data_IF_181896318946
#
_entry.id   IF_181896318946
#
_cell.length_a   1.000
_cell.length_b   1.000
_cell.length_c   1.000
_cell.angle_alpha   90.00
_cell.angle_beta   90.00
_cell.angle_gamma   90.00
#
_symmetry.space_group_name_H-M   'P 1'
#
loop_
_entity.id
_entity.type
_entity.pdbx_description
1 polymer ?
#
# COMPACT_ATOMS: atom_id res chain seq x y z
N UNK A 1 28.88 13.48 -11.81
CA UNK A 1 29.25 13.90 -11.05
C UNK A 1 28.06 14.26 -9.34
N UNK A 2 26.96 13.64 -9.34
CA UNK A 2 26.21 13.76 -8.77
C UNK A 2 25.70 12.39 -7.28
N UNK A 3 26.18 11.53 -8.11
CA UNK A 3 26.43 9.74 -7.52
C UNK A 3 27.52 9.90 -6.18
N UNK A 4 28.79 10.22 -7.12
CA UNK A 4 29.85 9.99 -5.96
C UNK A 4 29.74 10.88 -4.73
N UNK A 5 29.24 12.19 -4.89
CA UNK A 5 28.83 13.01 -3.95
C UNK A 5 27.86 12.56 -2.77
N UNK A 6 26.52 11.95 -3.17
CA UNK A 6 25.51 11.10 -2.47
C UNK A 6 26.10 10.38 -1.98
N UNK A 7 26.97 9.33 -2.23
CA UNK A 7 27.30 8.04 -1.50
C UNK A 7 28.01 8.96 -0.70
N UNK A 8 28.96 9.67 -0.67
CA UNK A 8 29.98 9.98 0.11
C UNK A 8 29.04 10.54 1.49
N UNK A 9 28.38 11.31 1.04
CA UNK A 9 27.25 12.06 2.32
C UNK A 9 26.38 10.92 2.92
N UNK A 10 25.85 9.82 2.46
CA UNK A 10 25.50 8.93 3.01
C UNK A 10 26.36 8.15 3.63
N UNK A 11 27.54 7.77 3.33
CA UNK A 11 28.19 7.19 4.20
C UNK A 11 29.00 7.12 5.67
N UNK A 12 28.73 8.73 5.92
CA UNK A 12 29.07 9.88 6.65
C UNK A 12 28.21 9.76 7.59
N UNK A 13 26.41 10.10 7.13
CA UNK A 13 25.79 9.62 8.18
C UNK A 13 24.90 8.36 8.58
N UNK A 14 25.16 7.61 7.72
CA UNK A 14 25.28 6.01 8.22
C UNK A 14 25.71 5.15 9.05
N UNK A 15 27.30 5.54 8.35
CA UNK A 15 28.31 4.69 9.00
C UNK A 15 29.25 5.37 9.69
N UNK A 16 29.46 6.74 9.02
CA UNK A 16 30.01 7.45 9.86
C UNK A 16 32.17 7.29 9.41
N UNK A 17 32.04 6.84 8.54
CA UNK A 17 33.15 6.18 7.45
C UNK A 17 33.10 7.14 6.45
N UNK A 18 34.12 7.45 5.56
CA UNK A 18 34.89 7.76 4.53
C UNK A 18 34.50 6.33 3.31
N UNK A 19 34.22 7.00 2.45
CA UNK A 19 33.71 5.94 1.45
C UNK A 19 34.64 4.92 1.36
N UNK A 20 36.22 5.25 1.53
CA UNK A 20 37.40 5.30 1.22
C UNK A 20 38.06 3.78 2.51
N UNK A 21 37.10 4.09 3.72
CA UNK A 21 37.81 3.25 4.86
C UNK A 21 36.30 2.71 4.94
N UNK A 22 35.43 2.10 3.73
CA UNK A 22 34.33 0.72 3.72
C UNK A 22 34.84 -0.68 3.58
N UNK A 23 34.63 -1.62 4.30
CA UNK A 23 34.46 -3.03 3.67
C UNK A 23 33.85 -3.37 2.83
N UNK A 24 34.28 -4.20 1.95
CA UNK A 24 33.87 -4.52 0.77
C UNK A 24 31.89 -5.17 0.97
N UNK A 25 31.70 -5.43 1.90
CA UNK A 25 30.52 -5.53 2.46
C UNK A 25 29.15 -4.24 2.41
N UNK A 26 30.31 -3.77 3.63
CA UNK A 26 28.79 -2.25 3.62
C UNK A 26 29.31 -1.48 2.31
N UNK A 27 30.35 -1.37 1.60
CA UNK A 27 30.22 -0.51 0.39
C UNK A 27 28.85 -0.84 -0.58
N UNK A 28 28.40 -2.04 -0.71
CA UNK A 28 27.71 -3.36 -1.37
C UNK A 28 26.65 -2.57 -1.29
N UNK A 29 25.90 -2.56 0.46
CA UNK A 29 24.84 -2.51 0.72
C UNK A 29 24.89 -1.21 0.85
N UNK A 30 25.93 -0.12 1.33
CA UNK A 30 25.71 1.69 1.02
C UNK A 30 25.53 1.92 -0.54
N UNK A 31 25.77 1.53 -1.56
CA UNK A 31 25.56 0.85 -3.16
C UNK A 31 24.33 0.83 -3.62
N UNK A 32 23.57 0.02 -3.14
CA UNK A 32 22.40 -0.80 -2.80
C UNK A 32 21.01 0.58 -2.25
N UNK A 33 21.67 0.98 -1.24
CA UNK A 33 20.79 2.47 -0.80
C UNK A 33 20.76 3.34 -1.79
N UNK A 34 22.11 4.00 -1.67
CA UNK A 34 22.26 4.91 -2.76
C UNK A 34 21.75 5.04 -4.06
N UNK A 35 21.68 3.69 -4.48
CA UNK A 35 20.75 3.64 -6.07
C UNK A 35 19.28 3.65 -5.75
N UNK A 36 18.87 3.58 -4.77
CA UNK A 36 17.05 3.40 -5.11
C UNK A 36 16.49 4.19 -4.04
N UNK A 37 17.38 5.45 -3.30
CA UNK A 37 17.06 6.58 -2.77
C UNK A 37 16.06 7.60 -3.25
N UNK A 38 14.50 7.54 -3.20
CA UNK A 38 13.86 8.73 -2.64
C UNK A 38 13.18 8.00 -1.11
N UNK A 39 13.15 8.94 -0.06
CA UNK A 39 13.14 8.91 1.32
C UNK A 39 11.70 8.31 1.56
N UNK A 40 11.33 7.49 2.22
CA UNK A 40 10.34 7.11 2.46
C UNK A 40 9.22 7.60 2.91
N UNK A 41 9.89 8.95 4.39
CA UNK A 41 8.89 9.90 4.77
C UNK A 41 7.86 10.96 3.45
N UNK A 42 8.75 11.17 2.24
CA UNK A 42 8.13 12.21 1.62
C UNK A 42 7.52 11.24 0.29
N UNK A 43 7.52 9.84 0.46
CA UNK A 43 6.59 9.41 -0.76
C UNK A 43 5.19 9.39 0.02
N UNK A 44 4.81 9.12 1.23
CA UNK A 44 3.86 8.40 1.84
C UNK A 44 2.83 9.44 2.09
N UNK A 45 3.22 10.88 2.37
CA UNK A 45 2.85 12.41 2.54
C UNK A 45 2.61 12.91 0.91
N UNK A 46 3.45 12.58 0.02
CA UNK A 46 3.21 13.45 -1.13
C UNK A 46 1.60 12.72 -1.82
N UNK A 47 1.79 10.81 -1.47
CA UNK A 47 0.22 10.36 -2.51
C UNK A 47 -1.34 10.56 -1.66
N UNK A 48 -1.08 11.13 0.04
CA UNK A 48 -2.43 11.69 0.55
C UNK A 48 -2.84 13.18 0.12
N UNK A 49 -1.76 13.81 0.08
CA UNK A 49 -1.88 15.28 -0.46
C UNK A 49 -2.28 15.33 -2.05
N UNK A 50 -2.20 14.65 -2.95
CA UNK A 50 -2.22 14.18 -4.50
C UNK A 50 -3.42 13.45 -4.53
N UNK A 51 -4.23 13.11 -3.35
CA UNK A 51 -5.63 12.41 -3.36
C UNK A 51 -6.89 13.17 -4.25
N UNK A 52 -6.99 12.63 -5.37
CA UNK A 52 -8.29 13.83 -5.68
C UNK A 52 -9.43 13.60 -4.92
N UNK A 53 -10.12 14.46 -4.76
CA UNK A 53 -12.13 14.38 -4.51
C UNK A 53 -12.31 12.80 -4.90
N UNK A 54 -12.38 12.64 -5.58
CA UNK A 54 -12.76 11.07 -6.81
C UNK A 54 -11.76 10.03 -5.78
N UNK A 55 -11.08 10.05 -6.00
CA UNK A 55 -10.54 9.06 -5.14
C UNK A 55 -10.88 9.09 -3.66
N UNK A 56 -10.79 9.69 -3.34
CA UNK A 56 -11.24 9.92 -1.68
C UNK A 56 -12.79 9.56 -1.93
N UNK A 57 -13.89 9.48 -2.55
CA UNK A 57 -15.23 9.08 -3.17
C UNK A 57 -14.82 7.62 -2.72
N UNK A 58 -14.26 7.18 -4.22
CA UNK A 58 -14.10 5.97 -4.65
C UNK A 58 -14.00 5.02 -3.56
N UNK A 59 -12.72 5.51 -2.50
CA UNK A 59 -12.36 4.43 -1.23
C UNK A 59 -13.69 4.33 -0.11
N UNK A 60 -14.56 5.85 -0.02
CA UNK A 60 -15.29 5.44 0.72
C UNK A 60 -16.64 4.45 0.84
N UNK A 61 -16.98 4.56 -0.99
CA UNK A 61 -17.91 3.66 -1.38
C UNK A 61 -17.51 2.26 -1.55
N UNK A 62 -16.46 2.16 -1.94
CA UNK A 62 -15.71 0.85 -1.60
C UNK A 62 -15.69 0.19 -0.52
N UNK A 63 -15.34 0.85 0.69
CA UNK A 63 -15.38 0.45 2.03
C UNK A 63 -17.32 -0.10 2.52
N UNK A 64 -17.49 1.19 2.00
CA UNK A 64 -19.64 1.39 2.48
C UNK A 64 -20.07 0.09 1.07
N UNK A 65 -19.90 -0.21 0.60
CA UNK A 65 -20.10 -1.66 -0.35
C UNK A 65 -19.31 -3.22 -0.31
N UNK A 66 -18.26 -2.80 0.66
CA UNK A 66 -17.98 -4.18 0.72
C UNK A 66 -18.60 -4.94 2.44
N UNK A 67 -19.43 -3.78 3.27
CA UNK A 67 -19.58 -4.47 4.15
C UNK A 67 -20.94 -5.67 4.19
N UNK A 68 -21.23 -6.40 5.40
CA UNK A 68 -21.95 -7.09 5.65
C UNK A 68 -23.41 -6.44 5.71
N UNK A 69 -23.34 -5.83 6.71
CA UNK A 69 -24.63 -4.74 6.72
C UNK A 69 -24.85 -4.25 5.24
N UNK A 70 -24.13 -3.81 4.92
CA UNK A 70 -24.96 -3.20 3.52
C UNK A 70 -25.24 -4.28 2.51
N UNK A 71 -24.48 -5.44 2.61
CA UNK A 71 -25.39 -6.65 1.54
C UNK A 71 -26.29 -6.87 2.03
N UNK A 72 -27.08 -7.28 3.17
CA UNK A 72 -28.50 -7.44 3.93
C UNK A 72 -28.79 -6.82 4.00
N UNK A 73 -28.92 -5.13 3.90
CA UNK A 73 -29.97 -4.23 3.49
C UNK A 73 -30.60 -4.23 2.48
N UNK A 74 -29.28 -4.07 1.42
CA UNK A 74 -29.38 -4.37 -0.15
C UNK A 74 -30.23 -5.09 -0.47
N UNK A 75 -29.83 -6.51 0.04
CA UNK A 75 -30.53 -7.42 -0.55
C UNK A 75 -32.22 -7.62 0.19
N UNK A 76 -32.45 -7.22 1.21
CA UNK A 76 -33.51 -6.78 1.69
C UNK A 76 -35.00 -6.14 0.64
N UNK A 77 -33.85 -4.65 0.36
CA UNK A 77 -34.80 -3.81 -0.56
C UNK A 77 -34.92 -4.43 -1.69
N UNK A 78 -34.16 -5.12 -2.52
CA UNK A 78 -34.55 -5.61 -3.66
C UNK A 78 -35.75 -6.80 -3.54
N UNK A 79 -35.38 -7.62 -2.30
CA UNK A 79 -36.59 -8.47 -2.25
C UNK A 79 -37.65 -8.02 -1.87
N UNK A 80 -38.03 -6.89 -1.29
CA UNK A 80 -39.08 -5.71 -1.21
C UNK A 80 -39.69 -5.37 -2.14
N UNK A 81 -38.94 -5.13 -3.24
CA UNK A 81 -39.19 -4.24 -4.35
C UNK A 81 -40.21 -5.41 -5.44
N UNK A 82 -39.66 -6.41 -5.39
CA UNK A 82 -40.13 -7.59 -6.21
C UNK A 82 -41.55 -8.08 -5.44
N UNK A 83 -41.37 -8.21 -4.22
CA UNK A 83 -42.60 -8.42 -3.48
C UNK A 83 -43.91 -7.35 -3.94
N UNK A 84 -43.59 -6.30 -3.51
CA UNK A 84 -44.29 -5.10 -3.86
C UNK A 84 -45.45 -5.17 -5.09
N UNK A 85 -43.89 -5.23 -6.09
CA UNK A 85 -44.39 -4.99 -7.31
C UNK A 85 -45.36 -6.54 -7.86
N UNK A 86 -45.03 -7.43 -7.63
CA UNK A 86 -45.47 -8.73 -7.93
C UNK A 86 -46.56 -9.25 -7.10
N UNK A 87 -47.40 -8.90 -5.82
CA UNK A 87 -48.14 -9.49 -5.09
C UNK A 87 -49.31 -8.21 -4.61
N UNK A 88 -48.63 -7.15 -4.36
CA UNK A 88 -49.33 -5.84 -4.42
C UNK A 88 -49.96 -5.16 -5.87
N UNK A 89 -48.70 -4.49 -6.39
CA UNK A 89 -49.42 -3.73 -7.57
C UNK A 89 -49.92 -4.69 -8.88
N UNK A 90 -49.36 -5.90 -8.91
CA UNK A 90 -49.71 -7.09 -10.01
C UNK A 90 -51.78 -7.47 -10.13
N UNK A 91 -52.22 -7.28 -8.38
CA UNK A 91 -52.95 -7.61 -7.89
C UNK A 91 -53.98 -6.47 -7.88
N UNK A 92 -53.44 -5.22 -8.28
CA UNK A 92 -54.15 -3.58 -8.48
C UNK A 92 -53.82 -3.38 -10.14
N UNK A 93 -53.19 -3.82 -10.65
CA UNK A 93 -52.91 -3.81 -11.84
C UNK A 93 -52.27 -2.37 -12.40
N UNK A 94 -51.10 -2.04 -11.41
CA UNK A 94 -50.84 -1.02 -11.67
C UNK A 94 -49.30 -1.52 -11.42
N UNK A 95 -48.69 -2.21 -11.84
CA UNK A 95 -47.24 -3.04 -11.81
C UNK A 95 -46.50 -2.21 -12.73
N UNK A 96 -45.16 -1.58 -12.10
CA UNK A 96 -44.67 -0.77 -12.79
C UNK A 96 -43.16 -1.74 -13.14
N UNK A 97 -43.05 -2.64 -12.87
CA UNK A 97 -42.02 -3.34 -12.91
C UNK A 97 -42.60 -5.18 -12.49
N UNK A 98 -43.44 -5.54 -13.59
CA UNK A 98 -43.81 -7.03 -13.30
C UNK A 98 -42.89 -8.19 -14.05
N UNK A 99 -43.10 -9.06 -13.48
CA UNK A 99 -42.31 -10.33 -13.95
C UNK A 99 -41.57 -10.25 -15.18
N UNK A 100 -40.53 -10.22 -15.71
CA UNK A 100 -39.29 -10.59 -15.51
C UNK A 100 -38.14 -9.72 -14.70
N UNK A 101 -39.04 -8.13 -14.16
CA UNK A 101 -38.25 -6.78 -13.70
C UNK A 101 -36.61 -6.66 -14.51
N UNK A 102 -37.84 -5.93 -15.48
CA UNK A 102 -36.73 -5.18 -16.55
C UNK A 102 -35.80 -4.06 -15.86
N UNK A 103 -36.77 -3.10 -15.15
CA UNK A 103 -36.07 -1.85 -14.54
C UNK A 103 -34.94 -1.97 -13.09
N UNK A 104 -35.36 -3.26 -12.65
CA UNK A 104 -34.29 -4.01 -11.66
C UNK A 104 -33.20 -4.50 -12.29
N UNK A 105 -33.62 -5.12 -13.34
CA UNK A 105 -32.53 -5.56 -14.04
C UNK A 105 -31.40 -4.43 -14.43
N UNK A 106 -31.90 -3.71 -15.13
CA UNK A 106 -31.53 -2.96 -15.82
C UNK A 106 -30.43 -1.71 -14.75
N UNK A 107 -31.11 -1.62 -13.45
CA UNK A 107 -30.80 -0.60 -12.56
C UNK A 107 -29.51 -1.76 -11.94
N UNK A 108 -29.90 -3.16 -11.71
CA UNK A 108 -28.32 -3.43 -11.23
C UNK A 108 -27.60 -3.96 -12.19
N UNK A 109 -27.57 -3.84 -13.49
CA UNK A 109 -26.31 -3.78 -14.40
C UNK A 109 -25.68 -2.48 -14.46
N UNK A 110 -26.32 -1.49 -14.25
CA UNK A 110 -25.69 0.04 -14.33
C UNK A 110 -24.77 -0.06 -12.76
N UNK A 111 -25.48 -0.66 -12.01
CA UNK A 111 -24.50 -0.19 -10.53
C UNK A 111 -23.46 -1.25 -11.14
N UNK A 112 -23.54 -2.28 -11.16
CA UNK A 112 -22.28 -3.29 -11.47
C UNK A 112 -21.71 -2.63 -12.34
N UNK A 113 -21.68 -2.19 -13.62
CA UNK A 113 -20.88 -1.61 -14.48
C UNK A 113 -19.96 -0.69 -13.71
N UNK A 114 -20.47 0.12 -13.07
CA UNK A 114 -20.09 1.22 -12.42
C UNK A 114 -18.77 0.92 -11.01
N UNK A 115 -19.39 0.04 -10.90
CA UNK A 115 -18.66 -0.76 -9.31
C UNK A 115 -17.01 -1.23 -9.55
N UNK A 116 -17.24 -2.35 -11.04
CA UNK A 116 -16.15 -2.68 -11.16
C UNK A 116 -14.63 -1.78 -11.34
N UNK A 117 -15.03 -0.98 -12.14
CA UNK A 117 -13.66 0.33 -12.21
C UNK A 117 -13.76 0.98 -10.81
N UNK A 118 -14.28 1.71 -10.12
CA UNK A 118 -14.42 1.94 -8.94
C UNK A 118 -13.61 1.15 -7.79
N UNK A 119 -14.14 -0.44 -7.54
CA UNK A 119 -13.23 -1.49 -7.35
C UNK A 119 -11.76 -1.14 -7.14
N UNK A 120 -11.86 -1.68 -8.89
CA UNK A 120 -10.54 -1.30 -9.38
C UNK A 120 -9.26 -0.34 -9.24
N UNK A 121 -9.97 0.72 -9.15
CA UNK A 121 -9.32 2.12 -8.91
C UNK A 121 -8.90 1.96 -7.39
N UNK A 122 -9.85 1.57 -6.34
CA UNK A 122 -9.10 1.27 -4.99
C UNK A 122 -8.13 0.47 -5.02
N UNK A 123 -8.39 -0.36 -5.76
CA UNK A 123 -7.15 -1.82 -5.95
C UNK A 123 -5.84 -1.44 -5.82
N UNK A 124 -6.25 -0.34 -7.19
CA UNK A 124 -4.76 -0.08 -7.55
C UNK A 124 -3.94 0.90 -6.59
N UNK A 125 -4.89 1.56 -5.93
CA UNK A 125 -4.47 2.54 -4.84
C UNK A 125 -3.61 2.16 -3.91
N UNK A 126 -4.37 0.28 -3.45
CA UNK A 126 -3.97 -0.52 -2.39
C UNK A 126 -2.51 -0.92 -2.68
N UNK A 127 -2.52 -1.15 -3.84
CA UNK A 127 -1.55 -1.97 -4.34
C UNK A 127 -0.24 -0.98 -4.45
N UNK A 128 -0.22 0.34 -4.88
CA UNK A 128 1.09 0.98 -5.00
C UNK A 128 1.31 1.48 -3.33
N UNK A 129 0.34 1.65 -2.57
CA UNK A 129 0.81 1.89 -0.86
C UNK A 129 1.03 0.43 -0.86
N UNK A 130 0.84 -0.54 -0.68
CA UNK A 130 1.46 -1.86 -0.53
C UNK A 130 3.19 -1.72 -1.66
N UNK A 131 3.18 -1.80 -2.65
CA UNK A 131 4.48 -1.37 -2.73
C UNK A 131 5.69 -0.49 -2.42
N UNK A 132 4.76 0.46 -2.11
CA UNK A 132 5.77 1.42 -1.03
C UNK A 132 5.76 0.82 0.28
N UNK A 133 5.38 0.37 0.93
CA UNK A 133 5.63 -0.23 2.08
C UNK A 133 6.45 -1.76 1.98
N UNK A 134 6.82 -2.28 1.13
CA UNK A 134 7.45 -2.77 0.49
C UNK A 134 8.99 -2.61 0.53
N UNK A 135 9.12 -1.46 -0.36
CA UNK A 135 10.41 -0.55 -0.96
C UNK A 135 10.84 -0.17 0.72
N UNK A 136 9.80 0.29 1.46
CA UNK A 136 10.58 0.52 3.23
C UNK A 136 11.37 -0.84 3.79
N UNK A 137 10.37 -1.06 4.14
CA UNK A 137 10.81 -2.91 4.80
C UNK A 137 12.16 -3.08 4.17
N UNK A 138 12.34 -3.30 2.58
CA UNK A 138 13.64 -3.65 2.13
C UNK A 138 14.81 -2.69 2.40
N UNK A 139 14.34 -1.64 2.71
CA UNK A 139 15.08 -0.27 3.30
C UNK A 139 15.88 -0.70 4.59
N UNK A 140 14.71 -1.05 5.47
CA UNK A 140 15.24 -0.73 6.66
C UNK A 140 15.55 -1.94 6.92
N UNK A 141 15.44 -3.25 6.61
CA UNK A 141 16.12 -4.40 6.70
C UNK A 141 17.68 -4.74 6.37
N UNK A 142 17.84 -3.86 5.26
CA UNK A 142 19.16 -3.38 4.74
C UNK A 142 20.15 -2.27 5.67
N UNK A 143 19.39 -1.65 6.26
CA UNK A 143 20.24 -0.52 7.28
C UNK A 143 20.44 -1.67 8.32
N UNK A 144 18.97 -2.16 9.24
CA UNK A 144 19.40 -3.66 9.89
C UNK A 144 20.53 -4.25 9.88
N UNK A 145 21.09 -4.60 8.44
CA UNK A 145 22.13 -5.89 7.94
C UNK A 145 23.59 -4.69 8.03
N UNK A 146 23.22 -3.38 7.80
CA UNK A 146 24.76 -2.43 7.93
C UNK A 146 24.91 -2.80 9.46
N UNK A 147 23.82 -2.49 10.35
CA UNK A 147 24.03 -2.39 11.42
C UNK A 147 25.06 -3.40 12.41
N UNK A 148 23.98 -4.45 12.18
CA UNK A 148 24.48 -5.98 12.39
C UNK A 148 25.98 -6.34 11.50
N UNK A 149 26.56 -5.54 10.55
CA UNK A 149 28.15 -6.20 10.11
C UNK A 149 28.72 -5.20 10.90
N UNK A 150 28.38 -3.88 11.39
CA UNK A 150 29.23 -3.18 12.10
C UNK A 150 29.35 -3.40 13.74
N UNK A 151 28.30 -4.00 14.62
CA UNK A 151 28.25 -4.50 15.56
C UNK A 151 29.21 -5.83 15.34
N UNK A 152 29.44 -6.84 14.48
CA UNK A 152 30.01 -7.61 13.96
C UNK A 152 31.62 -6.82 14.31
N UNK A 153 31.70 -6.00 13.43
CA UNK A 153 33.24 -6.01 13.39
C UNK A 153 33.82 -5.15 14.88
N UNK A 154 33.24 -4.24 15.54
CA UNK A 154 33.41 -3.99 16.30
C UNK A 154 33.42 -5.07 17.64
N UNK A 155 32.91 -6.12 17.83
CA UNK A 155 33.47 -7.37 18.43
C UNK A 155 34.20 -8.05 17.99
N UNK A 156 34.46 -7.87 16.94
CA UNK A 156 36.29 -8.83 16.68
C UNK A 156 37.57 -7.76 16.94
N UNK A 157 37.31 -6.80 16.80
CA UNK A 157 38.07 -5.59 17.41
C UNK A 157 38.58 -5.42 18.77
N UNK A 158 37.51 -5.85 19.24
CA UNK A 158 37.47 -6.13 20.67
C UNK A 158 37.75 -7.22 21.26
N UNK A 159 37.64 -8.39 20.66
CA UNK A 159 37.91 -9.37 20.62
C UNK A 159 39.21 -9.68 20.43
N UNK A 160 40.59 -9.46 19.26
CA UNK A 160 41.72 -8.84 19.20
C UNK A 160 42.67 -7.93 20.39
N UNK A 161 42.12 -7.18 20.90
CA UNK A 161 42.34 -6.27 22.04
C UNK A 161 42.53 -7.05 23.06
N UNK A 162 41.66 -8.24 23.32
CA UNK A 162 41.49 -8.42 24.73
C UNK A 162 42.16 -9.72 24.84
N UNK A 163 42.62 -10.82 23.81
CA UNK A 163 43.45 -11.26 22.97
C UNK A 163 44.83 -11.11 23.39
N UNK A 164 45.49 -9.78 23.13
CA UNK A 164 46.67 -9.25 22.53
C UNK A 164 46.77 -8.39 24.18
N UNK A 165 46.08 -8.03 25.41
CA UNK A 165 46.38 -7.71 26.76
C UNK A 165 46.27 -8.90 27.67
N UNK A 166 46.04 -10.31 27.05
CA UNK A 166 46.53 -11.57 27.47
C UNK A 166 48.03 -12.16 27.80
N UNK A 167 48.87 -11.69 26.52
CA UNK A 167 50.25 -11.52 26.47
C UNK A 167 51.32 -10.90 27.17
#
# INVERSE_FOLDING_TARGET
MNGETHLADLSLRLLGKHVDALDPEESRVLHAIAERAPTSRDAADLDDAQASVGDRLADRVAAVGGSWGFIIVFTLVLLAWMLLNSEVLERFGLAFDPYPFIFLNLMLSTLAAVQAPIIMMSQNRAAAKDRLAASLDYEINLRAELEIMRLHHKIDVLTEKVEGLGK
#
